data_IF_116987266526
#
_entry.id   IF_116987266526
#
_cell.length_a   1.000
_cell.length_b   1.000
_cell.length_c   1.000
_cell.angle_alpha   90.00
_cell.angle_beta   90.00
_cell.angle_gamma   90.00
#
_symmetry.space_group_name_H-M   'P 1'
#
loop_
_entity.id
_entity.type
_entity.pdbx_description
1 polymer ?
#
# COMPACT_ATOMS: atom_id res chain seq x y z
N UNK A 1 -46.36 17.62 14.03
CA UNK A 1 -44.52 17.42 14.13
C UNK A 1 -44.66 17.41 15.92
N UNK A 2 -45.39 18.38 16.25
CA UNK A 2 -44.91 18.45 17.49
C UNK A 2 -45.37 17.24 18.55
N UNK A 3 -46.61 16.52 17.69
CA UNK A 3 -47.07 15.23 18.39
C UNK A 3 -46.20 14.15 18.44
N UNK A 4 -45.16 13.89 17.36
CA UNK A 4 -44.57 13.05 17.34
C UNK A 4 -42.69 13.17 17.81
N UNK A 5 -42.58 14.39 18.48
CA UNK A 5 -41.93 14.58 19.22
C UNK A 5 -42.27 14.60 20.69
N UNK A 6 -43.81 14.90 21.06
CA UNK A 6 -44.14 14.78 22.62
C UNK A 6 -44.06 13.09 22.85
N UNK A 7 -44.39 12.14 22.17
CA UNK A 7 -44.42 10.51 21.87
C UNK A 7 -42.78 10.57 22.11
N UNK A 8 -41.83 10.80 21.28
CA UNK A 8 -40.52 10.54 21.72
C UNK A 8 -39.79 10.70 22.91
N UNK A 9 -40.48 12.08 23.45
CA UNK A 9 -40.23 12.33 24.82
C UNK A 9 -40.76 11.45 25.58
N UNK A 10 -41.88 10.97 25.67
CA UNK A 10 -42.54 9.96 26.45
C UNK A 10 -42.16 8.74 26.51
N UNK A 11 -41.69 8.28 25.24
CA UNK A 11 -41.22 6.88 25.12
C UNK A 11 -39.22 7.08 25.65
N UNK A 12 -39.01 8.19 26.08
CA UNK A 12 -37.63 8.10 26.04
C UNK A 12 -36.89 7.24 27.37
N UNK A 13 -36.73 6.03 27.23
CA UNK A 13 -35.76 4.80 28.32
C UNK A 13 -34.88 5.93 30.07
N UNK A 14 -35.07 6.83 30.01
CA UNK A 14 -34.71 7.70 31.60
C UNK A 14 -34.10 6.68 31.93
N UNK A 15 -34.67 5.50 32.73
CA UNK A 15 -33.66 4.59 33.27
C UNK A 15 -32.85 4.26 33.02
N UNK A 16 -32.88 3.62 31.26
CA UNK A 16 -31.70 2.61 30.76
C UNK A 16 -30.91 3.95 30.68
N UNK A 17 -30.91 4.71 30.84
CA UNK A 17 -29.94 6.35 30.16
C UNK A 17 -29.19 6.68 31.52
N UNK A 18 -29.69 6.45 32.82
CA UNK A 18 -29.13 7.16 34.37
C UNK A 18 -28.03 5.29 34.48
N UNK A 19 -28.66 3.96 34.05
CA UNK A 19 -28.17 2.79 34.34
C UNK A 19 -26.77 2.88 33.49
N UNK A 20 -26.48 3.49 32.08
CA UNK A 20 -25.84 3.51 31.45
C UNK A 20 -24.52 4.52 31.61
N UNK A 21 -25.17 5.53 32.48
CA UNK A 21 -24.30 6.99 32.65
C UNK A 21 -23.82 6.51 33.92
N UNK A 22 -24.51 5.62 35.00
CA UNK A 22 -23.85 5.51 36.01
C UNK A 22 -22.71 4.24 36.16
N UNK A 23 -22.82 3.27 34.83
CA UNK A 23 -21.91 2.60 34.56
C UNK A 23 -20.87 3.24 33.96
N UNK A 24 -21.07 4.30 32.76
CA UNK A 24 -20.05 4.91 32.42
C UNK A 24 -18.69 5.73 33.42
N UNK A 25 -19.52 6.25 34.20
CA UNK A 25 -18.77 6.79 35.87
C UNK A 25 -18.05 6.05 36.84
N UNK A 26 -18.65 4.81 36.77
CA UNK A 26 -17.38 3.51 36.82
C UNK A 26 -16.44 3.17 36.32
N UNK A 27 -16.96 2.60 35.08
CA UNK A 27 -15.69 3.12 33.94
C UNK A 27 -14.82 3.87 34.07
N UNK A 28 -15.52 5.25 34.20
CA UNK A 28 -14.39 6.21 33.91
C UNK A 28 -13.44 6.50 35.40
N UNK A 29 -14.02 5.82 35.97
CA UNK A 29 -12.98 6.42 37.11
C UNK A 29 -11.98 4.82 37.01
N UNK A 30 -12.26 3.81 36.89
CA UNK A 30 -11.25 2.71 36.00
C UNK A 30 -9.92 3.30 35.42
N UNK A 31 -10.68 4.04 34.42
CA UNK A 31 -9.77 4.76 33.05
C UNK A 31 -9.36 5.82 33.88
N UNK A 32 -9.17 6.23 35.25
CA UNK A 32 -7.98 7.18 35.67
C UNK A 32 -6.84 6.08 35.29
N UNK A 33 -6.27 5.55 34.67
CA UNK A 33 -4.83 5.41 34.01
C UNK A 33 -4.31 6.65 34.80
N UNK A 34 -3.37 6.04 35.81
CA UNK A 34 -2.59 6.76 35.77
C UNK A 34 -1.26 6.61 35.29
N UNK A 35 -1.18 7.22 34.65
CA UNK A 35 -0.06 7.69 33.45
C UNK A 35 1.17 7.31 34.24
N UNK A 36 1.69 6.19 33.89
CA UNK A 36 3.33 5.12 34.86
C UNK A 36 4.34 6.78 34.56
N UNK A 37 4.65 7.14 36.13
CA UNK A 37 5.16 8.21 35.54
C UNK A 37 6.71 7.97 35.08
N UNK A 38 7.37 9.38 34.85
CA UNK A 38 8.37 9.11 33.13
C UNK A 38 9.83 8.18 33.96
N UNK A 39 9.67 8.75 35.40
CA UNK A 39 10.86 8.20 35.88
C UNK A 39 10.80 6.47 35.90
N UNK A 40 9.59 5.78 36.16
CA UNK A 40 9.47 4.42 36.10
C UNK A 40 9.74 3.93 34.38
N UNK A 41 9.35 4.53 33.60
CA UNK A 41 9.54 4.30 31.94
C UNK A 41 11.12 3.94 31.81
N UNK A 42 11.91 5.33 32.10
CA UNK A 42 13.08 5.85 31.93
C UNK A 42 13.83 4.12 32.75
N UNK A 43 13.32 3.79 34.01
CA UNK A 43 13.92 3.09 35.00
C UNK A 43 13.60 1.09 33.59
N UNK A 44 12.17 1.63 33.42
CA UNK A 44 11.62 -0.03 32.60
C UNK A 44 12.97 -0.29 31.40
N UNK A 45 13.20 1.41 30.77
CA UNK A 45 13.95 1.27 29.93
C UNK A 45 15.48 0.67 29.92
N UNK A 46 16.12 1.12 30.82
CA UNK A 46 17.30 1.37 31.24
C UNK A 46 17.36 -0.47 31.42
N UNK A 47 16.39 -0.97 32.66
CA UNK A 47 16.84 -2.26 32.89
C UNK A 47 16.65 -3.66 31.54
N UNK A 48 15.82 -2.54 30.42
CA UNK A 48 15.53 -3.80 29.25
C UNK A 48 16.87 -3.83 28.15
N UNK A 49 17.70 -2.56 28.47
CA UNK A 49 18.68 -2.24 27.52
C UNK A 49 19.76 -2.96 28.21
N UNK A 50 20.34 -3.08 29.62
CA UNK A 50 20.82 -4.00 30.05
C UNK A 50 20.42 -5.43 29.74
N UNK A 51 19.67 -5.84 29.72
CA UNK A 51 18.86 -7.37 29.29
C UNK A 51 19.75 -7.69 27.94
N UNK A 52 19.27 -6.57 27.03
CA UNK A 52 19.47 -6.65 25.86
C UNK A 52 20.80 -6.22 25.27
N UNK A 53 21.99 -5.65 26.04
CA UNK A 53 23.07 -5.93 25.75
C UNK A 53 23.68 -7.42 26.73
N UNK A 54 22.95 -8.19 27.49
CA UNK A 54 23.83 -9.25 27.90
C UNK A 54 23.78 -10.38 26.84
N UNK A 55 22.53 -10.37 25.99
CA UNK A 55 22.51 -10.85 24.75
C UNK A 55 22.77 -10.57 23.35
N UNK A 56 23.81 -12.02 23.04
CA UNK A 56 24.94 -11.42 22.06
C UNK A 56 24.26 -11.13 20.48
N UNK A 57 25.06 -9.84 19.96
CA UNK A 57 24.16 -9.06 18.73
C UNK A 57 24.46 -9.52 17.33
N UNK A 58 24.86 -11.27 17.51
CA UNK A 58 24.26 -11.82 16.35
C UNK A 58 22.85 -12.64 16.16
N UNK A 59 22.44 -12.58 17.83
CA UNK A 59 21.13 -13.94 17.77
C UNK A 59 19.92 -13.01 17.04
N UNK A 60 19.44 -14.05 16.41
CA UNK A 60 17.90 -14.43 16.02
C UNK A 60 16.84 -13.21 16.66
N UNK A 61 15.89 -12.60 16.18
CA UNK A 61 14.84 -11.54 16.87
C UNK A 61 14.13 -12.69 17.66
N UNK A 62 14.34 -13.74 17.09
CA UNK A 62 13.60 -14.69 18.60
C UNK A 62 13.96 -14.58 19.79
N UNK A 63 15.24 -14.63 19.94
CA UNK A 63 16.14 -15.02 21.11
C UNK A 63 15.93 -13.27 21.77
N UNK A 64 16.14 -12.16 21.25
CA UNK A 64 16.11 -10.70 21.92
C UNK A 64 14.52 -10.93 22.07
N UNK A 65 13.30 -11.33 21.35
CA UNK A 65 12.33 -11.60 21.80
C UNK A 65 11.77 -12.23 23.28
N UNK A 66 12.64 -13.27 23.14
CA UNK A 66 12.41 -14.24 24.63
C UNK A 66 13.21 -13.97 25.93
N UNK A 67 14.33 -12.95 25.48
CA UNK A 67 14.96 -12.66 26.38
C UNK A 67 14.14 -11.16 27.19
N UNK A 68 13.50 -10.52 26.31
CA UNK A 68 12.13 -9.56 27.04
C UNK A 68 11.47 -10.03 27.31
N UNK A 69 10.66 -10.91 27.07
CA UNK A 69 9.13 -11.65 27.70
C UNK A 69 9.77 -12.36 28.93
N UNK A 70 10.94 -12.92 28.97
CA UNK A 70 11.73 -13.64 30.26
C UNK A 70 11.69 -12.63 31.38
N UNK A 71 12.67 -11.61 30.95
CA UNK A 71 12.60 -10.34 31.90
C UNK A 71 11.57 -9.38 32.33
N UNK A 72 10.44 -9.22 31.16
CA UNK A 72 8.96 -9.02 31.75
C UNK A 72 8.42 -9.75 32.85
N UNK A 73 8.31 -11.31 32.64
CA UNK A 73 7.97 -11.86 33.25
C UNK A 73 8.19 -12.06 34.52
N UNK A 74 9.94 -12.09 35.08
CA UNK A 74 10.63 -12.32 36.31
C UNK A 74 10.03 -10.43 37.16
N UNK A 75 9.99 -9.42 36.33
CA UNK A 75 9.66 -8.12 37.10
C UNK A 75 7.88 -7.97 37.29
N UNK A 76 7.20 -8.65 36.33
CA UNK A 76 5.90 -8.58 36.65
C UNK A 76 5.84 -9.41 38.61
N UNK A 77 6.29 -10.55 38.39
CA UNK A 77 6.20 -11.89 39.81
C UNK A 77 6.68 -10.72 40.59
N UNK A 78 7.90 -10.07 40.21
CA UNK A 78 8.74 -9.50 41.52
C UNK A 78 7.60 -8.04 42.16
N UNK A 79 6.91 -7.60 41.45
CA UNK A 79 5.91 -6.09 41.12
C UNK A 79 4.61 -7.05 42.18
N UNK A 80 4.28 -8.40 41.41
CA UNK A 80 3.11 -8.94 42.13
C UNK A 80 3.52 -9.49 43.73
N UNK A 81 4.71 -9.69 43.80
CA UNK A 81 4.78 -10.48 45.12
C UNK A 81 5.04 -9.37 46.62
N UNK A 82 5.50 -7.60 46.03
CA UNK A 82 5.22 -7.13 46.72
C UNK A 82 3.94 -6.27 47.05
N UNK A 83 3.26 -6.79 46.63
CA UNK A 83 1.78 -6.47 46.87
C UNK A 83 1.39 -7.24 47.38
N UNK A 84 1.79 -8.51 47.17
CA UNK A 84 1.16 -10.04 48.40
C UNK A 84 1.63 -9.52 50.22
N UNK A 85 3.23 -9.30 50.11
CA UNK A 85 3.84 -9.36 50.58
C UNK A 85 3.18 -8.07 51.19
N UNK A 86 2.69 -7.68 52.34
CA UNK A 86 2.39 -6.50 53.26
C UNK A 86 3.37 -5.89 53.60
N UNK A 87 4.70 -5.19 52.97
CA UNK A 87 5.67 -4.84 53.43
C UNK A 87 5.75 -3.59 54.17
N UNK A 88 5.57 -3.59 55.48
CA UNK A 88 5.61 -2.24 56.34
C UNK A 88 6.68 -1.50 55.59
N UNK A 89 7.15 -0.56 55.12
CA UNK A 89 7.72 0.48 55.86
C UNK A 89 7.80 1.34 54.74
N UNK A 90 6.77 1.64 54.07
CA UNK A 90 6.83 3.28 52.74
C UNK A 90 5.46 2.85 51.93
N UNK A 91 4.61 3.71 52.18
CA UNK A 91 3.14 3.50 51.14
C UNK A 91 3.81 3.92 49.64
N UNK A 92 4.87 4.32 49.46
CA UNK A 92 4.95 4.79 48.08
C UNK A 92 5.83 3.61 47.09
N UNK A 93 6.52 2.69 47.89
CA UNK A 93 6.97 1.23 47.13
C UNK A 93 5.65 0.31 46.82
N UNK A 94 4.94 0.50 47.73
CA UNK A 94 3.90 -0.35 47.32
C UNK A 94 2.77 0.41 46.17
N UNK A 95 2.88 1.78 46.14
CA UNK A 95 2.09 2.30 44.61
C UNK A 95 2.72 2.08 43.43
N UNK A 96 4.43 2.41 43.53
CA UNK A 96 5.02 2.16 42.63
C UNK A 96 5.28 0.57 42.17
N UNK A 97 5.14 -0.49 42.98
CA UNK A 97 4.91 -2.00 42.61
C UNK A 97 3.30 -2.28 41.95
N UNK A 98 1.92 -1.69 42.32
CA UNK A 98 1.19 -1.44 41.60
C UNK A 98 1.11 -0.94 40.02
N UNK A 99 1.53 -0.15 40.37
CA UNK A 99 1.95 0.70 38.93
C UNK A 99 2.56 -0.07 37.88
N UNK A 100 3.95 -0.60 38.33
CA UNK A 100 4.73 -1.53 37.88
C UNK A 100 3.85 -3.00 37.31
N UNK A 101 3.33 -3.45 38.25
CA UNK A 101 2.20 -4.60 37.74
C UNK A 101 1.72 -4.23 36.36
N UNK A 102 0.90 -3.28 36.66
CA UNK A 102 -0.49 -3.40 36.01
C UNK A 102 0.47 -2.70 34.47
N UNK A 103 1.38 -1.67 34.64
CA UNK A 103 2.59 -1.50 33.28
C UNK A 103 3.04 -3.08 32.78
N UNK A 104 3.76 -3.91 33.59
CA UNK A 104 4.20 -5.09 32.73
C UNK A 104 3.05 -6.10 32.57
N UNK A 105 1.76 -5.51 33.47
CA UNK A 105 0.79 -7.13 32.87
C UNK A 105 0.19 -6.52 31.80
N UNK A 106 -1.13 -5.90 31.82
CA UNK A 106 -1.85 -5.70 31.25
C UNK A 106 -1.95 -4.58 30.11
N UNK A 107 -1.13 -3.24 30.71
CA UNK A 107 -0.66 -2.30 30.04
C UNK A 107 0.83 -2.70 28.73
N UNK A 108 0.96 -3.97 28.56
CA UNK A 108 2.30 -3.48 28.41
C UNK A 108 2.51 -3.52 26.72
N UNK A 109 1.50 -3.39 26.04
CA UNK A 109 1.55 -3.26 24.88
C UNK A 109 1.81 -1.74 24.32
N UNK A 110 0.61 -0.92 25.14
CA UNK A 110 1.40 0.51 25.30
C UNK A 110 2.10 1.05 25.59
N UNK A 111 2.96 0.79 27.26
CA UNK A 111 3.75 0.96 27.33
C UNK A 111 5.32 1.21 26.66
N UNK A 112 4.96 -0.47 25.73
CA UNK A 112 6.17 -1.26 24.50
C UNK A 112 6.19 -0.10 23.53
N UNK A 113 5.10 0.47 23.10
CA UNK A 113 4.64 1.49 22.11
C UNK A 113 5.58 2.91 22.52
N UNK A 114 5.01 3.35 23.58
CA UNK A 114 5.79 4.89 24.57
C UNK A 114 7.00 4.78 24.91
N UNK A 115 7.59 3.56 25.46
CA UNK A 115 8.78 3.27 25.57
C UNK A 115 9.62 2.82 24.24
N UNK A 116 9.33 3.12 22.88
CA UNK A 116 10.06 3.14 21.90
C UNK A 116 10.81 1.14 21.75
N UNK A 117 9.82 0.28 22.35
CA UNK A 117 10.48 -1.11 22.88
C UNK A 117 10.04 -1.85 21.20
N UNK A 118 10.62 -2.07 19.91
CA UNK A 118 10.51 -2.53 18.99
C UNK A 118 10.99 -3.57 18.75
N UNK A 119 10.86 -4.86 18.54
CA UNK A 119 11.97 -5.99 17.75
C UNK A 119 10.87 -6.84 16.94
N UNK A 120 11.41 -6.91 15.73
CA UNK A 120 11.30 -7.82 14.43
C UNK A 120 10.62 -9.03 15.09
N UNK A 121 9.36 -8.99 14.62
CA UNK A 121 8.88 -10.67 14.64
C UNK A 121 9.78 -11.29 13.66
N UNK A 122 10.35 -12.67 13.50
CA UNK A 122 10.54 -13.17 12.36
C UNK A 122 9.33 -13.98 11.26
N UNK A 123 8.97 -13.53 10.45
CA UNK A 123 8.31 -13.64 9.32
C UNK A 123 8.62 -14.58 8.51
N UNK A 124 8.18 -16.02 8.73
CA UNK A 124 8.84 -17.06 7.72
C UNK A 124 7.69 -16.86 7.19
N UNK A 125 8.46 -16.34 6.04
CA UNK A 125 7.02 -16.33 4.88
C UNK A 125 7.84 -17.27 3.69
N UNK A 126 6.58 -18.67 3.82
CA UNK A 126 6.65 -19.92 3.46
C UNK A 126 6.28 -19.43 2.01
N UNK A 127 6.47 -19.23 1.40
CA UNK A 127 6.73 -19.15 -0.77
C UNK A 127 5.87 -20.42 -1.23
N UNK A 128 4.77 -19.78 -1.04
CA UNK A 128 4.14 -21.35 -1.93
C UNK A 128 4.24 -20.83 -3.27
N UNK A 129 4.80 -21.62 -4.00
CA UNK A 129 5.09 -21.97 -5.47
C UNK A 129 3.86 -22.70 -6.24
N UNK A 130 2.77 -21.75 -6.05
CA UNK A 130 1.52 -22.40 -6.87
C UNK A 130 1.75 -22.13 -8.33
N UNK A 131 2.62 -21.49 -8.53
CA UNK A 131 3.09 -21.85 -10.55
C UNK A 131 3.19 -23.12 -10.91
N UNK A 132 2.45 -22.94 -11.93
CA UNK A 132 2.26 -24.45 -12.31
C UNK A 132 3.95 -24.68 -13.38
N UNK A 133 4.10 -25.82 -13.26
CA UNK A 133 5.92 -26.25 -13.82
C UNK A 133 4.86 -25.85 -15.79
N UNK A 134 6.29 -24.80 -16.15
CA UNK A 134 6.26 -24.50 -17.39
C UNK A 134 5.49 -23.18 -17.47
N UNK A 135 5.08 -22.81 -17.43
CA UNK A 135 4.47 -21.25 -17.17
C UNK A 135 5.92 -19.93 -16.87
N UNK A 136 6.08 -19.45 -18.36
CA UNK A 136 7.03 -18.36 -18.42
C UNK A 136 6.71 -17.15 -17.24
N UNK A 137 7.20 -16.80 -16.31
CA UNK A 137 6.84 -15.02 -16.01
C UNK A 137 7.01 -14.21 -17.22
N UNK A 138 5.55 -14.22 -17.30
CA UNK A 138 5.01 -12.90 -18.51
C UNK A 138 5.34 -11.87 -17.87
N UNK A 139 6.47 -11.30 -17.80
CA UNK A 139 6.96 -9.62 -17.12
C UNK A 139 5.50 -8.75 -18.03
N UNK A 140 4.46 -8.88 -17.52
CA UNK A 140 3.31 -7.85 -17.52
C UNK A 140 3.91 -6.83 -16.69
N UNK A 141 4.53 -5.76 -17.18
CA UNK A 141 4.19 -4.26 -16.57
C UNK A 141 3.22 -4.04 -16.56
N UNK A 142 2.60 -3.94 -15.32
CA UNK A 142 0.86 -3.65 -14.70
C UNK A 142 0.38 -2.40 -15.69
N UNK A 143 -0.45 -2.99 -16.92
CA UNK A 143 -0.66 -2.14 -17.47
C UNK A 143 -1.70 -1.24 -17.06
N UNK A 144 -2.28 0.07 -16.75
CA UNK A 144 -2.94 0.67 -16.08
C UNK A 144 -4.72 0.55 -16.90
N UNK A 145 -5.86 0.03 -15.89
CA UNK A 145 -7.00 0.22 -16.77
C UNK A 145 -7.62 -1.21 -17.01
N UNK A 146 -8.55 -1.57 -17.84
CA UNK A 146 -8.93 -2.74 -17.68
C UNK A 146 -8.19 -3.69 -18.72
N UNK A 147 -8.12 -5.23 -19.03
CA UNK A 147 -7.43 -5.99 -19.59
C UNK A 147 -8.12 -5.67 -20.35
N UNK A 148 -6.66 -6.19 -21.92
CA UNK A 148 -7.03 -5.36 -23.07
C UNK A 148 -7.05 -6.98 -23.61
N UNK A 149 -8.36 -6.88 -24.70
CA UNK A 149 -8.78 -8.03 -25.68
C UNK A 149 -7.41 -8.41 -26.14
N UNK A 150 -7.66 -10.13 -26.94
CA UNK A 150 -6.20 -10.63 -27.29
C UNK A 150 -6.34 -10.31 -28.94
N UNK A 151 -7.32 -9.48 -29.58
CA UNK A 151 -7.85 -8.91 -30.98
C UNK A 151 -6.36 -7.24 -31.16
N UNK A 152 -6.56 -7.07 -29.56
CA UNK A 152 -5.69 -5.82 -29.63
C UNK A 152 -4.22 -6.24 -30.09
N UNK A 153 -3.53 -7.36 -30.17
CA UNK A 153 -2.52 -7.85 -30.25
C UNK A 153 -1.62 -6.87 -29.45
N UNK A 154 -1.82 -6.42 -27.89
CA UNK A 154 -0.75 -5.35 -26.99
C UNK A 154 0.29 -5.67 -27.20
N UNK A 155 1.04 -4.78 -27.76
CA UNK A 155 2.53 -4.81 -27.03
C UNK A 155 3.22 -3.36 -26.61
N UNK A 156 4.02 -3.97 -25.08
CA UNK A 156 4.23 -2.53 -24.51
C UNK A 156 5.90 -2.40 -25.17
N UNK A 157 6.15 -1.17 -24.92
CA UNK A 157 7.35 -0.30 -25.69
C UNK A 157 7.16 -0.72 -26.66
N UNK A 158 6.21 0.23 -27.62
CA UNK A 158 6.35 -0.22 -29.05
C UNK A 158 5.79 0.57 -29.67
N UNK A 159 6.49 1.28 -30.95
CA UNK A 159 5.51 2.22 -31.85
C UNK A 159 5.53 1.77 -33.00
N UNK A 160 4.24 1.14 -33.62
CA UNK A 160 3.85 1.14 -34.61
C UNK A 160 3.90 2.58 -35.74
N UNK A 161 4.85 2.43 -36.73
CA UNK A 161 4.71 3.49 -38.16
C UNK A 161 3.21 3.18 -39.10
N UNK A 162 2.34 4.54 -39.37
CA UNK A 162 1.67 4.02 -40.02
C UNK A 162 0.81 5.28 -40.34
N UNK A 163 -0.11 5.59 -41.13
CA UNK A 163 -1.18 6.68 -41.56
C UNK A 163 -2.01 6.84 -41.10
N UNK A 164 -1.93 8.37 -39.98
CA UNK A 164 -3.16 8.19 -39.05
C UNK A 164 -4.43 8.78 -39.78
N UNK A 165 -5.03 8.12 -39.39
CA UNK A 165 -6.73 7.86 -39.78
C UNK A 165 -7.36 8.68 -38.49
N UNK A 166 -6.83 8.95 -36.97
CA UNK A 166 -7.10 9.54 -36.14
C UNK A 166 -5.69 9.85 -35.30
N UNK A 167 -5.87 12.06 -35.21
CA UNK A 167 -4.45 12.01 -34.16
C UNK A 167 -4.54 12.26 -33.17
N UNK A 168 -3.60 11.96 -32.59
CA UNK A 168 -3.46 11.44 -30.92
C UNK A 168 -3.84 12.86 -30.61
N UNK A 169 -2.92 13.66 -31.19
CA UNK A 169 -2.67 14.97 -30.23
C UNK A 169 -3.79 15.92 -29.92
N UNK A 170 -5.19 15.24 -30.28
CA UNK A 170 -6.45 15.66 -30.75
C UNK A 170 -7.18 14.50 -29.79
N UNK A 171 -6.61 13.24 -30.07
CA UNK A 171 -7.70 12.26 -29.26
C UNK A 171 -6.89 11.57 -28.22
N UNK A 172 -7.11 11.95 -27.09
CA UNK A 172 -6.94 11.19 -25.98
C UNK A 172 -7.88 10.67 -25.10
N UNK A 173 -7.48 8.96 -24.49
CA UNK A 173 -8.11 7.84 -24.32
C UNK A 173 -7.62 7.83 -22.79
N UNK A 174 -8.36 7.16 -21.75
CA UNK A 174 -7.95 7.38 -20.36
C UNK A 174 -7.16 6.26 -20.11
N UNK A 175 -7.27 4.72 -21.07
CA UNK A 175 -6.23 3.38 -20.87
C UNK A 175 -6.19 3.40 -22.77
N UNK A 176 -5.46 2.01 -22.57
CA UNK A 176 -4.71 1.55 -24.11
C UNK A 176 -5.79 0.69 -24.37
N UNK A 177 -6.50 0.15 -23.76
CA UNK A 177 -7.46 -0.32 -23.88
C UNK A 177 -8.97 0.45 -24.56
N UNK A 178 -9.36 1.57 -23.83
CA UNK A 178 -9.90 2.38 -24.78
C UNK A 178 -9.29 2.88 -26.02
N UNK A 179 -8.18 2.78 -26.26
CA UNK A 179 -7.58 3.48 -27.96
C UNK A 179 -7.52 2.29 -28.68
N UNK A 180 -7.35 0.71 -28.04
CA UNK A 180 -7.54 -0.11 -29.00
C UNK A 180 -9.37 -0.35 -29.76
N UNK A 181 -9.83 -0.27 -28.40
CA UNK A 181 -11.31 -0.28 -28.82
C UNK A 181 -11.91 0.93 -29.82
N UNK A 182 -11.21 1.70 -29.66
CA UNK A 182 -11.20 2.95 -30.71
C UNK A 182 -11.20 3.10 -31.88
N UNK A 183 -9.96 2.31 -31.99
CA UNK A 183 -9.37 1.86 -33.31
C UNK A 183 -10.41 0.53 -33.84
N UNK A 184 -10.51 -0.39 -33.28
CA UNK A 184 -12.19 -1.51 -33.75
C UNK A 184 -13.38 -0.94 -34.04
N UNK A 185 -13.66 0.38 -33.43
CA UNK A 185 -15.17 0.81 -33.39
C UNK A 185 -14.90 2.16 -35.33
N UNK A 186 -13.66 2.75 -35.06
CA UNK A 186 -13.62 3.42 -36.25
C UNK A 186 -13.30 2.39 -37.88
N UNK A 187 -12.66 1.44 -37.28
CA UNK A 187 -12.44 0.04 -38.43
C UNK A 187 -14.02 -0.39 -38.79
N UNK A 188 -14.64 -0.35 -38.17
CA UNK A 188 -16.43 -0.83 -38.83
C UNK A 188 -16.78 0.14 -38.89
N UNK A 189 -16.79 1.51 -38.55
CA UNK A 189 -17.65 2.98 -38.95
C UNK A 189 -16.71 3.42 -40.52
N UNK A 190 -15.63 3.16 -40.86
CA UNK A 190 -15.22 3.28 -42.20
C UNK A 190 -15.65 2.98 -42.87
N UNK A 191 -16.42 3.75 -44.37
CA UNK A 191 -16.55 3.43 -45.00
C UNK A 191 -15.94 2.90 -46.37
N UNK A 192 -16.36 2.82 -47.81
CA UNK A 192 -15.68 1.68 -48.45
C UNK A 192 -14.52 2.68 -49.11
N UNK A 193 -14.59 3.79 -48.78
CA UNK A 193 -13.19 4.25 -49.77
C UNK A 193 -12.41 4.62 -48.34
N UNK A 194 -12.64 4.88 -46.97
CA UNK A 194 -11.72 5.59 -46.03
C UNK A 194 -10.70 3.67 -45.59
N UNK A 195 -9.62 4.65 -45.02
CA UNK A 195 -8.57 3.70 -44.69
C UNK A 195 -9.73 3.15 -43.18
N UNK A 196 -9.30 2.14 -42.57
CA UNK A 196 -9.90 1.25 -41.53
C UNK A 196 -8.67 1.23 -40.67
N UNK A 197 -8.97 1.36 -39.68
CA UNK A 197 -7.80 1.55 -38.46
C UNK A 197 -7.56 0.15 -38.28
N UNK A 198 -5.60 -0.36 -38.08
CA UNK A 198 -5.61 -1.48 -38.06
C UNK A 198 -4.88 -1.54 -36.71
N UNK A 199 -4.09 -0.25 -36.19
CA UNK A 199 -2.86 -0.20 -35.99
C UNK A 199 -2.92 1.20 -35.03
N UNK A 200 -3.54 1.28 -33.79
CA UNK A 200 -3.34 1.85 -32.31
C UNK A 200 -2.13 2.12 -31.45
N UNK A 201 -1.63 3.23 -31.37
CA UNK A 201 -0.46 3.71 -30.09
C UNK A 201 -1.47 4.67 -29.51
N UNK A 202 -0.91 3.92 -28.28
CA UNK A 202 -1.20 4.91 -26.57
C UNK A 202 -0.29 5.33 -26.07
N UNK A 203 -0.06 6.29 -25.41
CA UNK A 203 0.56 6.67 -24.64
C UNK A 203 0.60 6.40 -23.23
N UNK A 204 1.08 5.63 -21.75
CA UNK A 204 1.26 5.12 -21.06
C UNK A 204 1.24 6.61 -19.81
N UNK A 205 2.33 7.08 -20.27
CA UNK A 205 3.33 7.77 -19.35
C UNK A 205 2.52 9.19 -19.01
N UNK A 206 2.91 9.36 -17.46
CA UNK A 206 2.49 10.87 -17.06
C UNK A 206 3.31 11.61 -17.74
N UNK A 207 4.38 11.63 -17.66
CA UNK A 207 5.26 12.68 -18.36
C UNK A 207 4.98 12.79 -20.23
N UNK A 208 4.66 12.13 -20.36
CA UNK A 208 4.32 12.26 -21.96
C UNK A 208 5.23 10.99 -22.66
N UNK A 209 5.25 10.75 -24.30
CA UNK A 209 5.88 10.12 -25.00
C UNK A 209 6.43 10.80 -25.66
N UNK A 210 8.15 9.53 -25.95
CA UNK A 210 8.71 10.73 -26.86
C UNK A 210 8.51 9.63 -28.42
N UNK A 211 8.92 10.56 -29.53
CA UNK A 211 8.91 10.29 -30.81
C UNK A 211 9.70 11.12 -32.01
N UNK A 212 10.39 10.94 -32.70
CA UNK A 212 11.34 11.02 -33.59
C UNK A 212 10.80 12.50 -34.47
N UNK A 213 9.81 13.74 -33.62
CA UNK A 213 9.28 14.68 -34.44
C UNK A 213 9.07 15.83 -33.90
N UNK A 214 8.15 16.75 -34.54
CA UNK A 214 7.80 18.19 -33.97
C UNK A 214 6.84 18.32 -32.82
N UNK A 215 6.57 17.65 -32.40
CA UNK A 215 5.32 17.08 -31.39
C UNK A 215 6.35 17.24 -29.90
N UNK A 216 5.47 17.48 -29.53
CA UNK A 216 5.44 17.47 -27.85
C UNK A 216 4.08 16.37 -27.33
N UNK A 217 4.86 15.15 -27.17
CA UNK A 217 3.22 14.01 -26.76
C UNK A 217 3.20 13.90 -25.39
N UNK A 218 1.44 13.78 -25.29
CA UNK A 218 1.26 14.10 -23.69
C UNK A 218 0.50 12.67 -23.46
N UNK A 219 0.54 12.58 -22.20
CA UNK A 219 -0.19 11.68 -21.37
C UNK A 219 -1.80 11.24 -21.93
N UNK A 220 -2.15 9.94 -22.70
CA UNK A 220 -2.96 9.54 -22.79
C UNK A 220 -3.82 9.53 -24.51
N UNK A 221 -2.67 10.56 -25.23
CA UNK A 221 -2.51 10.22 -26.85
C UNK A 221 -3.21 9.10 -27.21
N UNK A 222 -3.80 8.83 -27.87
CA UNK A 222 -4.52 7.49 -28.68
C UNK A 222 -4.37 8.04 -30.12
N UNK A 223 -3.38 7.42 -30.67
CA UNK A 223 -3.05 7.81 -32.33
C UNK A 223 -3.60 6.28 -33.10
N UNK A 224 -4.66 6.49 -33.96
CA UNK A 224 -5.44 5.38 -34.71
C UNK A 224 -4.69 5.84 -35.97
N UNK A 225 -3.91 4.71 -36.13
CA UNK A 225 -3.27 4.11 -37.86
C UNK A 225 -3.88 3.66 -38.81
N UNK A 226 -3.92 3.68 -40.06
CA UNK A 226 -3.52 2.51 -40.69
C UNK A 226 -2.05 2.30 -41.71
N UNK A 227 -2.00 0.83 -41.95
CA UNK A 227 -0.91 0.36 -42.56
C UNK A 227 -1.18 -1.11 -43.32
N UNK A 228 -0.61 -1.12 -44.52
CA UNK A 228 -1.24 -2.20 -45.06
C UNK A 228 0.07 -3.11 -44.75
N UNK A 229 1.06 -2.58 -44.12
CA UNK A 229 1.86 -4.04 -43.99
C UNK A 229 2.67 -2.76 -42.65
N UNK A 230 1.86 -3.24 -41.44
CA UNK A 230 2.64 -2.09 -39.99
C UNK A 230 3.93 -2.66 -40.04
N UNK A 231 4.84 -1.61 -40.00
CA UNK A 231 6.19 -1.44 -39.26
C UNK A 231 6.23 -1.28 -38.38
N UNK A 232 7.08 -1.64 -37.35
CA UNK A 232 7.90 -1.32 -36.31
C UNK A 232 8.99 -0.39 -36.24
N UNK A 233 8.45 0.91 -35.97
CA UNK A 233 9.74 1.73 -35.43
C UNK A 233 10.62 1.79 -34.89
N UNK A 234 10.47 1.50 -33.22
CA UNK A 234 10.79 1.15 -32.19
C UNK A 234 10.35 0.57 -31.26
N UNK A 235 11.03 -0.81 -30.74
CA UNK A 235 10.73 -1.78 -29.91
C UNK A 235 11.73 -1.69 -28.62
N UNK A 236 11.23 -2.41 -27.70
CA UNK A 236 12.07 -2.23 -26.45
C UNK A 236 12.60 -0.97 -26.07
N UNK A 237 14.08 -0.91 -26.30
CA UNK A 237 15.05 0.20 -26.47
C UNK A 237 15.47 0.79 -27.64
N UNK A 238 15.49 2.59 -27.49
CA UNK A 238 16.39 2.56 -28.52
C UNK A 238 17.76 2.51 -28.70
N UNK A 239 18.18 2.63 -29.77
CA UNK A 239 19.26 2.14 -29.99
C UNK A 239 20.25 3.14 -29.27
N UNK A 240 21.73 3.00 -29.48
CA UNK A 240 22.33 3.99 -28.82
C UNK A 240 23.06 4.68 -29.50
N UNK A 241 22.72 4.47 -30.53
CA UNK A 241 23.23 5.66 -32.03
C UNK A 241 22.47 6.90 -32.05
N UNK A 242 20.68 6.00 -31.99
CA UNK A 242 19.95 7.08 -32.33
C UNK A 242 19.67 7.99 -30.62
N UNK A 243 20.04 7.22 -29.56
CA UNK A 243 20.48 7.97 -28.66
C UNK A 243 20.73 8.95 -28.37
N UNK A 244 22.44 8.99 -29.39
CA UNK A 244 23.60 9.92 -28.96
C UNK A 244 23.02 10.98 -30.00
N UNK A 245 21.84 10.62 -31.31
CA UNK A 245 21.51 11.89 -32.18
C UNK A 245 20.74 12.56 -31.36
N UNK A 246 19.62 11.61 -30.59
CA UNK A 246 18.67 12.78 -29.87
C UNK A 246 18.92 12.61 -28.28
N UNK A 247 20.17 13.19 -28.11
CA UNK A 247 19.97 13.17 -26.17
C UNK A 247 18.60 13.35 -25.55
N UNK A 248 17.37 13.34 -25.89
CA UNK A 248 15.93 13.51 -25.09
C UNK A 248 15.43 12.05 -25.45
N UNK A 249 15.75 11.06 -26.43
CA UNK A 249 14.99 10.00 -26.27
C UNK A 249 15.55 9.27 -25.30
N UNK A 250 14.56 8.66 -24.40
CA UNK A 250 14.47 8.13 -23.19
C UNK A 250 15.36 6.60 -23.05
N UNK A 251 15.29 5.66 -22.69
CA UNK A 251 16.31 4.28 -22.86
C UNK A 251 15.27 3.66 -23.58
N UNK A 252 14.30 3.10 -22.56
CA UNK A 252 12.79 2.26 -23.25
C UNK A 252 11.49 3.16 -24.15
N UNK A 253 11.58 2.98 -25.08
CA UNK A 253 10.08 3.15 -25.86
C UNK A 253 8.75 3.23 -24.60
N UNK A 254 8.52 4.68 -24.55
CA UNK A 254 7.46 4.83 -23.73
C UNK A 254 6.16 4.66 -24.68
N UNK A 255 5.71 4.31 -25.35
CA UNK A 255 4.90 4.02 -26.31
C UNK A 255 3.76 2.44 -26.05
N UNK A 256 2.72 2.38 -25.96
CA UNK A 256 2.59 0.98 -26.07
C UNK A 256 1.90 1.07 -27.43
N UNK A 257 2.00 -0.46 -28.09
CA UNK A 257 1.08 -0.58 -29.38
C UNK A 257 0.32 -1.75 -29.75
N UNK A 258 -0.39 -1.81 -30.86
CA UNK A 258 -0.89 -3.08 -31.16
C UNK A 258 -1.28 -3.19 -32.95
N UNK A 259 -1.42 -4.13 -33.02
CA UNK A 259 -2.11 -4.14 -34.71
C UNK A 259 -3.44 -5.03 -34.86
N UNK A 260 -4.26 -4.42 -34.74
CA UNK A 260 -5.78 -4.98 -34.52
C UNK A 260 -6.07 -6.26 -35.84
N UNK A 261 -6.61 -7.33 -35.37
CA UNK A 261 -7.26 -8.05 -36.55
C UNK A 261 -8.65 -7.82 -37.29
N UNK A 262 -8.93 -6.79 -38.29
CA UNK A 262 -10.16 -6.50 -38.46
C UNK A 262 -10.34 -7.48 -39.83
#
# INVERSE_FOLDING_TARGET
MEESIQLRKQLEPVELINVVNGLKNELLMDEKVQQIPEHIKQKITDEILVTLKGVNANEDATVLQDAVESWRREKLKEATELIHEKTSNSTISLKEARLLARALGDNWAELSEEIGLWIPVQIINTEHDDKPEGEEELDYEVIAGKQLPLQCHTEVHTDYGGDAVRWGLTHHKESAYDCCMACLDQAKQAGPNQKKCNVWVYCPSETGCHSPDIYQHKHQECWLKYAENPKLNFKDRYPESYRNAHPNAPVIVPWMSGVVSV
#
